data_IF_524021992426
#
_entry.id   IF_524021992426
#
_cell.length_a   1.000
_cell.length_b   1.000
_cell.length_c   1.000
_cell.angle_alpha   90.00
_cell.angle_beta   90.00
_cell.angle_gamma   90.00
#
_symmetry.space_group_name_H-M   'P 1'
#
loop_
_entity.id
_entity.type
_entity.pdbx_description
1 polymer ?
#
# COMPACT_ATOMS: atom_id res chain seq x y z
N UNK A 1 -18.90 30.10 72.54
CA UNK A 1 -18.99 29.22 73.05
C UNK A 1 -19.58 27.83 71.60
N UNK A 2 -18.67 26.90 71.29
CA UNK A 2 -18.82 25.86 71.25
C UNK A 2 -19.94 25.56 69.77
N UNK A 3 -19.21 25.61 68.80
CA UNK A 3 -19.35 24.00 67.70
C UNK A 3 -20.43 23.11 67.35
N UNK A 4 -20.66 23.26 66.08
CA UNK A 4 -20.10 22.05 64.97
C UNK A 4 -20.59 21.94 64.05
N UNK A 5 -19.86 21.74 62.42
CA UNK A 5 -19.60 20.13 62.45
C UNK A 5 -20.10 19.85 61.40
N UNK A 6 -20.45 19.92 60.47
CA UNK A 6 -21.24 18.68 59.38
C UNK A 6 -20.37 18.43 58.03
N UNK A 7 -19.70 17.09 58.14
CA UNK A 7 -19.00 17.37 56.78
C UNK A 7 -19.77 16.62 55.66
N UNK A 8 -20.00 17.05 54.33
CA UNK A 8 -20.23 16.27 53.43
C UNK A 8 -19.91 16.08 52.42
N UNK A 9 -19.73 14.84 52.45
CA UNK A 9 -19.11 13.72 51.52
C UNK A 9 -19.11 13.87 49.89
N UNK A 10 -18.51 14.26 49.27
CA UNK A 10 -18.13 14.62 47.83
C UNK A 10 -17.54 13.35 47.31
N UNK A 11 -18.95 12.91 46.48
CA UNK A 11 -18.47 11.09 45.71
C UNK A 11 -17.34 11.99 44.32
N UNK A 12 -16.14 11.10 44.57
CA UNK A 12 -15.47 11.34 42.98
C UNK A 12 -15.97 10.17 42.45
N UNK A 13 -16.74 10.49 41.16
CA UNK A 13 -17.17 9.46 39.95
C UNK A 13 -15.59 9.48 39.17
N UNK A 14 -14.64 8.85 39.59
CA UNK A 14 -13.58 8.38 38.52
C UNK A 14 -14.10 7.38 37.39
N UNK A 15 -14.50 8.59 36.24
CA UNK A 15 -14.65 7.66 34.85
C UNK A 15 -13.20 7.45 34.67
N UNK A 16 -13.15 6.21 34.30
CA UNK A 16 -12.27 5.13 33.86
C UNK A 16 -12.25 5.52 32.22
N UNK A 17 -11.79 6.49 31.78
CA UNK A 17 -10.93 6.39 30.25
C UNK A 17 -9.59 4.99 30.70
N UNK A 18 -10.61 4.02 29.91
CA UNK A 18 -9.17 3.20 29.98
C UNK A 18 -8.57 3.62 28.61
N UNK A 19 -6.87 4.28 28.27
CA UNK A 19 -6.06 4.26 27.27
C UNK A 19 -6.48 3.82 26.26
N UNK A 20 -6.68 3.88 25.04
CA UNK A 20 -6.34 3.48 23.32
C UNK A 20 -5.02 3.01 23.47
N UNK A 21 -4.54 3.57 24.14
CA UNK A 21 -2.80 3.65 23.99
C UNK A 21 -2.29 2.80 23.78
N UNK A 22 -2.90 1.60 25.07
CA UNK A 22 -2.64 0.21 25.58
C UNK A 22 -2.30 -1.11 24.64
N UNK A 23 -3.25 -0.52 22.72
CA UNK A 23 -2.82 -1.50 21.79
C UNK A 23 -1.61 -1.66 21.12
N UNK A 24 -0.70 -0.05 21.29
CA UNK A 24 0.52 0.09 20.57
C UNK A 24 1.90 -0.06 20.52
N UNK A 25 1.51 -0.61 22.37
CA UNK A 25 2.84 -0.81 22.56
C UNK A 25 3.24 -2.29 22.95
N UNK A 26 2.48 -3.25 22.36
CA UNK A 26 2.86 -4.99 21.93
C UNK A 26 3.71 -4.86 20.34
N UNK A 27 3.75 -3.79 19.53
CA UNK A 27 4.78 -4.06 18.52
C UNK A 27 6.38 -3.74 18.80
N UNK A 28 6.37 -3.39 19.82
CA UNK A 28 8.37 -3.59 19.90
C UNK A 28 8.75 -4.60 19.75
N UNK A 29 9.66 -4.34 18.48
CA UNK A 29 10.87 -5.34 18.27
C UNK A 29 10.74 -6.88 18.36
N UNK A 30 10.15 -7.30 17.25
CA UNK A 30 10.36 -8.45 17.16
C UNK A 30 11.75 -8.53 15.69
N UNK A 31 12.66 -9.00 16.09
CA UNK A 31 13.32 -9.31 14.95
C UNK A 31 12.63 -10.17 13.72
N UNK A 32 12.14 -9.81 12.44
CA UNK A 32 11.99 -10.48 11.62
C UNK A 32 12.67 -12.30 11.21
N UNK A 33 12.38 -13.26 11.43
CA UNK A 33 12.73 -14.51 10.88
C UNK A 33 13.67 -14.22 9.54
N UNK A 34 14.49 -14.45 9.23
CA UNK A 34 14.72 -14.70 7.69
C UNK A 34 14.13 -15.56 7.15
N UNK A 35 13.19 -15.25 5.92
CA UNK A 35 12.76 -16.52 5.33
C UNK A 35 14.16 -17.37 4.79
N UNK A 36 14.04 -18.83 5.45
CA UNK A 36 14.92 -19.32 4.70
C UNK A 36 14.74 -19.93 3.13
N UNK A 37 15.97 -19.66 2.57
CA UNK A 37 15.99 -20.29 0.78
C UNK A 37 15.70 -21.83 0.97
N UNK A 38 14.54 -22.17 0.21
CA UNK A 38 14.84 -23.42 -0.61
C UNK A 38 15.77 -24.03 -1.23
N UNK A 39 16.21 -25.66 -0.60
CA UNK A 39 17.29 -25.81 -1.44
C UNK A 39 17.46 -26.25 -2.77
N UNK A 40 18.36 -25.91 -3.47
CA UNK A 40 18.22 -26.03 -4.68
C UNK A 40 18.56 -27.89 -4.68
N UNK A 41 17.78 -28.66 -5.60
CA UNK A 41 17.84 -30.37 -6.00
C UNK A 41 18.43 -30.26 -7.38
N UNK A 42 19.69 -30.60 -7.12
CA UNK A 42 20.46 -31.04 -7.99
C UNK A 42 19.95 -32.41 -8.86
N UNK A 43 19.51 -32.50 -10.22
CA UNK A 43 19.30 -34.28 -10.22
C UNK A 43 19.93 -34.08 -11.65
N UNK A 44 20.84 -34.61 -11.93
CA UNK A 44 21.11 -34.77 -12.85
C UNK A 44 20.91 -36.24 -13.58
N UNK A 45 20.31 -36.68 -14.73
CA UNK A 45 19.70 -38.14 -15.45
C UNK A 45 20.11 -37.98 -16.67
N UNK A 46 21.33 -38.16 -17.19
CA UNK A 46 21.54 -39.17 -18.52
C UNK A 46 20.70 -39.93 -19.16
N UNK A 47 20.29 -39.87 -21.08
CA UNK A 47 19.86 -40.69 -21.69
C UNK A 47 18.91 -40.20 -22.42
N UNK A 48 18.84 -40.87 -24.23
CA UNK A 48 19.86 -41.12 -24.45
C UNK A 48 19.49 -40.49 -25.94
N UNK A 49 20.36 -40.07 -26.97
CA UNK A 49 20.01 -39.36 -28.27
C UNK A 49 19.63 -40.61 -29.33
N UNK A 50 18.68 -40.22 -29.81
CA UNK A 50 17.87 -40.52 -31.01
C UNK A 50 18.29 -39.60 -33.06
N UNK A 51 19.09 -39.97 -33.46
CA UNK A 51 19.33 -39.60 -34.67
C UNK A 51 18.25 -39.18 -35.87
N UNK A 52 18.01 -38.50 -36.85
CA UNK A 52 17.41 -39.09 -38.16
C UNK A 52 16.44 -38.42 -38.60
N UNK A 53 16.18 -37.57 -39.57
CA UNK A 53 15.42 -38.37 -40.53
C UNK A 53 14.46 -36.48 -40.72
N UNK A 54 15.53 -36.40 -42.31
CA UNK A 54 14.91 -34.89 -43.04
C UNK A 54 13.93 -34.99 -43.36
N UNK A 55 12.80 -33.71 -43.87
CA UNK A 55 11.87 -33.43 -44.92
C UNK A 55 11.05 -32.63 -43.82
N UNK A 56 11.80 -31.15 -44.89
CA UNK A 56 11.12 -30.14 -45.47
C UNK A 56 10.42 -30.30 -46.43
N UNK A 57 8.95 -29.47 -45.82
CA UNK A 57 8.02 -29.28 -46.81
C UNK A 57 7.78 -27.49 -46.92
N UNK A 58 7.53 -27.20 -47.70
CA UNK A 58 7.36 -25.94 -48.07
C UNK A 58 6.00 -25.70 -47.66
N UNK A 59 5.75 -24.11 -47.39
CA UNK A 59 4.44 -23.40 -47.41
C UNK A 59 3.41 -23.39 -47.31
N UNK A 60 3.14 -23.05 -45.92
CA UNK A 60 1.93 -22.97 -45.52
C UNK A 60 1.96 -21.40 -44.81
N UNK A 61 1.65 -20.48 -45.59
CA UNK A 61 1.36 -18.99 -45.57
C UNK A 61 0.31 -19.61 -43.85
N UNK A 62 0.75 -19.30 -42.48
CA UNK A 62 -0.28 -19.48 -41.60
C UNK A 62 -0.56 -17.78 -41.71
N UNK A 63 -2.49 -17.53 -42.34
CA UNK A 63 -3.08 -16.47 -41.95
C UNK A 63 -3.15 -15.95 -40.47
N UNK A 64 -2.70 -15.03 -40.45
CA UNK A 64 -2.87 -14.48 -38.53
C UNK A 64 -3.98 -14.25 -38.67
N UNK A 65 -4.82 -14.61 -38.34
CA UNK A 65 -6.24 -14.33 -37.94
C UNK A 65 -5.78 -12.51 -37.02
N UNK A 66 -6.64 -12.04 -36.32
CA UNK A 66 -6.67 -10.96 -36.04
C UNK A 66 -6.86 -11.64 -34.37
N UNK A 67 -5.90 -12.13 -33.72
CA UNK A 67 -5.98 -12.33 -32.02
C UNK A 67 -5.72 -11.20 -31.47
N UNK A 68 -7.20 -11.09 -31.10
CA UNK A 68 -7.37 -9.96 -29.99
C UNK A 68 -7.19 -10.50 -28.64
N UNK A 69 -6.84 -9.79 -27.65
CA UNK A 69 -6.53 -10.11 -26.72
C UNK A 69 -7.37 -11.27 -25.47
N UNK A 70 -7.32 -12.57 -25.07
CA UNK A 70 -7.89 -12.87 -25.49
C UNK A 70 -8.62 -12.78 -23.51
N UNK A 71 -9.83 -12.94 -23.91
CA UNK A 71 -10.98 -12.93 -22.76
C UNK A 71 -10.74 -13.46 -21.64
N UNK A 72 -10.59 -12.57 -20.61
CA UNK A 72 -10.15 -12.74 -19.34
C UNK A 72 -11.08 -14.06 -19.13
N UNK A 73 -10.74 -15.03 -17.77
CA UNK A 73 -10.91 -16.08 -17.40
C UNK A 73 -11.30 -15.98 -15.50
N UNK A 74 -12.13 -16.15 -14.93
CA UNK A 74 -12.39 -16.14 -13.75
C UNK A 74 -11.69 -17.44 -13.27
N UNK A 75 -10.92 -17.13 -12.40
CA UNK A 75 -9.78 -18.46 -11.47
C UNK A 75 -9.67 -18.58 -10.20
N UNK A 76 -9.85 -19.03 -9.52
CA UNK A 76 -9.48 -19.44 -7.67
C UNK A 76 -10.92 -18.88 -6.99
N UNK A 77 -10.35 -17.71 -6.31
CA UNK A 77 -11.40 -17.06 -5.95
C UNK A 77 -11.72 -15.90 -6.46
N UNK A 78 -11.40 -15.28 -7.17
CA UNK A 78 -11.53 -14.16 -8.47
C UNK A 78 -13.21 -14.93 -9.39
N UNK A 79 -14.44 -14.88 -9.17
CA UNK A 79 -14.99 -15.72 -9.55
C UNK A 79 -15.60 -14.99 -10.42
N UNK A 80 -15.51 -13.82 -11.07
CA UNK A 80 -15.86 -12.39 -11.58
C UNK A 80 -14.77 -11.85 -12.10
N UNK A 81 -14.94 -11.21 -13.58
CA UNK A 81 -14.48 -10.34 -13.98
C UNK A 81 -14.93 -9.53 -15.48
N UNK A 82 -16.34 -9.35 -15.05
CA UNK A 82 -16.80 -8.33 -15.66
C UNK A 82 -16.51 -6.70 -14.86
N UNK A 83 -16.41 -5.83 -15.75
CA UNK A 83 -16.23 -4.39 -15.03
C UNK A 83 -17.52 -3.88 -14.01
N UNK A 84 -17.02 -3.22 -12.95
CA UNK A 84 -17.39 -2.86 -12.30
C UNK A 84 -16.85 -3.27 -10.51
N UNK A 85 -17.56 -2.93 -9.43
CA UNK A 85 -17.02 -3.08 -7.97
C UNK A 85 -17.21 -4.88 -7.68
N UNK A 86 -16.31 -5.04 -6.99
CA UNK A 86 -16.56 -6.65 -6.81
C UNK A 86 -16.17 -7.02 -5.18
N UNK A 87 -16.05 -8.04 -4.63
CA UNK A 87 -15.84 -8.14 -3.39
C UNK A 87 -15.71 -9.52 -3.31
N UNK A 88 -14.25 -10.11 -3.15
CA UNK A 88 -13.64 -11.17 -3.67
C UNK A 88 -12.82 -11.93 -2.36
N UNK A 89 -13.62 -12.96 -1.51
CA UNK A 89 -13.46 -13.72 -0.44
C UNK A 89 -12.25 -14.60 -0.36
N UNK A 90 -11.09 -14.60 -0.19
CA UNK A 90 -9.86 -15.67 -0.29
C UNK A 90 -9.12 -15.35 1.02
N UNK A 91 -8.99 -16.81 1.42
CA UNK A 91 -8.16 -17.13 2.76
C UNK A 91 -7.76 -16.78 3.81
N UNK A 92 -9.68 -16.20 3.87
CA UNK A 92 -10.11 -15.63 5.63
C UNK A 92 -9.90 -14.27 5.46
N UNK A 93 -9.66 -13.72 4.25
CA UNK A 93 -9.95 -12.15 4.09
C UNK A 93 -10.95 -11.83 3.14
N UNK A 94 -11.47 -10.15 2.87
CA UNK A 94 -11.77 -9.56 1.72
C UNK A 94 -11.05 -9.08 0.93
N UNK A 95 -11.56 -8.89 -0.19
CA UNK A 95 -11.12 -8.09 -1.26
C UNK A 95 -11.87 -7.16 -2.06
N UNK A 96 -11.84 -5.45 -1.70
CA UNK A 96 -12.87 -4.86 -2.40
C UNK A 96 -11.68 -4.75 -3.60
N UNK A 97 -12.76 -4.63 -4.58
CA UNK A 97 -11.70 -4.86 -6.58
C UNK A 97 -12.40 -4.12 -7.15
N UNK A 98 -12.09 -2.83 -7.79
CA UNK A 98 -13.06 -1.98 -8.86
C UNK A 98 -12.28 -2.33 -10.28
N UNK A 99 -12.77 -3.55 -11.17
CA UNK A 99 -12.32 -3.56 -12.49
C UNK A 99 -12.93 -2.49 -13.28
N UNK A 100 -11.96 -1.48 -14.00
CA UNK A 100 -12.64 -0.68 -15.10
C UNK A 100 -12.70 -1.35 -16.12
N UNK A 101 -13.95 -0.43 -17.18
CA UNK A 101 -14.71 -1.37 -18.10
C UNK A 101 -13.16 -1.24 -19.18
N UNK A 102 -12.60 -0.56 -19.57
CA UNK A 102 -11.74 -0.78 -19.93
C UNK A 102 -10.66 -1.84 -19.95
N UNK A 103 -10.63 -2.19 -18.86
CA UNK A 103 -9.87 -3.65 -18.19
C UNK A 103 -10.55 -5.01 -18.46
N UNK A 104 -11.40 -5.05 -19.15
CA UNK A 104 -11.77 -6.04 -19.00
C UNK A 104 -11.66 -7.11 -20.02
N UNK A 105 -10.32 -6.61 -20.94
CA UNK A 105 -10.08 -7.38 -21.79
C UNK A 105 -8.40 -7.03 -21.47
N UNK A 106 -7.69 -7.07 -20.33
CA UNK A 106 -6.60 -6.89 -19.60
C UNK A 106 -5.76 -5.71 -19.87
N UNK A 107 -4.06 -5.83 -19.64
CA UNK A 107 -2.84 -5.25 -20.14
C UNK A 107 -3.81 -3.97 -19.28
N UNK A 108 -4.26 -3.54 -18.45
CA UNK A 108 -4.45 -2.29 -17.43
C UNK A 108 -3.42 -2.29 -16.31
N UNK A 109 -3.04 -1.74 -15.66
CA UNK A 109 -2.30 -1.32 -14.42
C UNK A 109 -3.05 -1.71 -13.27
N UNK A 110 -2.39 -2.04 -12.23
CA UNK A 110 -2.69 -2.27 -11.21
C UNK A 110 -2.50 -1.82 -9.99
N UNK A 111 -2.74 -1.26 -9.15
CA UNK A 111 -2.83 -0.44 -7.63
C UNK A 111 -3.74 -1.25 -6.35
N UNK A 112 -2.49 -1.91 -5.37
CA UNK A 112 -2.56 -2.26 -4.74
C UNK A 112 -2.59 -1.26 -3.23
N UNK A 113 -4.18 -0.86 -2.86
CA UNK A 113 -4.38 0.37 -1.99
C UNK A 113 -4.79 -0.04 -0.63
N UNK A 114 -3.51 0.14 0.23
CA UNK A 114 -3.87 -0.59 1.70
C UNK A 114 -4.24 0.45 2.92
N UNK A 115 -5.79 -0.31 3.61
CA UNK A 115 -5.75 0.85 4.97
C UNK A 115 -4.83 0.81 5.92
N UNK A 116 -5.30 1.48 6.75
CA UNK A 116 -4.54 1.08 8.24
C UNK A 116 -5.44 0.83 9.45
N UNK A 117 -4.86 0.73 10.37
CA UNK A 117 -5.53 0.14 11.51
C UNK A 117 -6.63 0.77 11.52
N UNK A 118 -7.62 -0.08 12.28
CA UNK A 118 -9.35 0.39 12.49
C UNK A 118 -10.10 0.65 11.01
N UNK A 119 -9.71 0.76 9.73
CA UNK A 119 -10.50 1.20 8.36
C UNK A 119 -10.92 0.17 7.74
N UNK A 120 -11.08 0.18 6.81
CA UNK A 120 -11.63 -0.55 5.88
C UNK A 120 -10.98 -0.14 4.63
N UNK A 121 -10.87 -1.45 3.43
CA UNK A 121 -10.68 -1.12 2.08
C UNK A 121 -11.72 0.43 1.39
N UNK A 122 -13.33 0.30 2.05
CA UNK A 122 -14.17 1.43 1.76
C UNK A 122 -13.69 2.42 2.01
N UNK A 123 -13.43 2.49 3.70
CA UNK A 123 -12.41 3.84 4.36
C UNK A 123 -11.07 4.02 3.38
N UNK A 124 -10.31 3.39 3.11
CA UNK A 124 -9.14 3.82 2.52
C UNK A 124 -10.16 4.47 0.88
N UNK A 125 -10.58 3.89 0.30
CA UNK A 125 -11.28 4.67 -1.36
C UNK A 125 -12.09 5.91 -0.87
N UNK A 126 -12.55 6.25 0.61
CA UNK A 126 -12.99 7.20 0.70
C UNK A 126 -11.83 8.37 1.01
N UNK A 127 -10.89 7.97 1.21
CA UNK A 127 -9.98 9.13 1.44
C UNK A 127 -8.72 9.18 0.44
N UNK A 128 -8.48 8.14 0.04
CA UNK A 128 -7.28 8.10 -1.13
C UNK A 128 -8.36 8.66 -2.75
N UNK A 129 -9.73 8.18 -3.07
CA UNK A 129 -10.69 8.24 -3.97
C UNK A 129 -9.91 7.05 -5.15
N UNK A 130 -9.56 6.20 -4.91
CA UNK A 130 -8.42 5.46 -5.77
C UNK A 130 -9.24 4.70 -6.53
N UNK A 131 -10.41 4.15 -6.41
CA UNK A 131 -11.30 3.39 -7.57
C UNK A 131 -11.80 4.35 -8.58
N UNK A 132 -12.44 5.73 -8.50
CA UNK A 132 -12.48 6.77 -9.54
C UNK A 132 -11.47 7.13 -10.30
N UNK A 133 -9.99 7.29 -9.41
CA UNK A 133 -8.79 7.60 -10.29
C UNK A 133 -8.71 6.39 -11.57
N UNK A 134 -8.07 5.31 -10.93
CA UNK A 134 -8.00 3.68 -11.46
C UNK A 134 -9.48 4.13 -12.38
N UNK A 135 -10.42 4.14 -12.22
CA UNK A 135 -11.58 3.93 -13.28
C UNK A 135 -11.25 5.20 -14.74
N UNK A 136 -11.08 6.07 -14.12
CA UNK A 136 -10.41 7.22 -15.00
C UNK A 136 -8.81 7.20 -16.07
N UNK A 137 -8.07 6.44 -15.19
CA UNK A 137 -6.47 6.10 -15.44
C UNK A 137 -6.57 4.93 -16.56
N UNK A 138 -7.15 3.68 -16.13
CA UNK A 138 -7.29 2.42 -16.41
C UNK A 138 -6.44 1.50 -15.80
N UNK A 139 -6.30 1.73 -14.13
CA UNK A 139 -5.72 0.84 -13.69
C UNK A 139 -6.79 0.05 -12.76
N UNK A 140 -6.84 -0.95 -12.78
CA UNK A 140 -7.63 -2.02 -11.47
C UNK A 140 -7.29 -1.39 -10.23
N UNK A 141 -7.89 -1.50 -9.41
CA UNK A 141 -7.78 -1.04 -7.59
C UNK A 141 -8.40 -2.04 -6.87
N UNK A 142 -7.58 -2.54 -6.10
CA UNK A 142 -7.78 -3.80 -5.02
C UNK A 142 -7.31 -2.95 -3.69
N UNK A 143 -8.73 -3.25 -3.01
CA UNK A 143 -7.96 -2.69 -1.66
C UNK A 143 -8.50 -3.90 -0.37
N UNK A 144 -7.39 -4.73 0.24
CA UNK A 144 -7.93 -5.47 0.69
C UNK A 144 -8.68 -5.22 2.09
N UNK A 145 -8.94 -6.17 2.80
CA UNK A 145 -9.65 -5.96 4.24
C UNK A 145 -8.99 -6.86 5.49
N UNK A 146 -8.33 -6.05 6.09
CA UNK A 146 -8.01 -7.35 7.67
C UNK A 146 -9.28 -8.03 8.18
N UNK A 147 -8.69 -8.59 8.96
CA UNK A 147 -9.78 -9.67 9.99
C UNK A 147 -10.40 -8.63 10.59
N UNK A 148 -11.72 -8.61 10.96
CA UNK A 148 -12.70 -8.43 11.86
C UNK A 148 -13.14 -7.02 11.19
N UNK A 149 -14.08 -6.09 11.59
CA UNK A 149 -14.96 -4.84 11.38
C UNK A 149 -14.06 -3.66 12.01
N UNK A 150 -14.41 -2.69 11.15
CA UNK A 150 -14.00 -1.46 11.92
C UNK A 150 -15.08 -1.07 13.19
N UNK A 151 -14.48 -0.73 14.04
CA UNK A 151 -13.27 -0.26 14.36
C UNK A 151 -12.14 -1.32 14.85
N UNK A 152 -12.46 -2.50 14.67
CA UNK A 152 -11.34 -3.87 15.18
C UNK A 152 -10.32 -4.57 14.67
N UNK A 153 -10.65 -3.87 12.83
CA UNK A 153 -9.49 -4.29 11.72
C UNK A 153 -8.19 -3.86 11.77
N UNK A 154 -7.10 -5.11 11.91
CA UNK A 154 -6.34 -4.79 12.31
C UNK A 154 -5.26 -5.41 11.30
N UNK A 155 -4.54 -5.22 11.24
CA UNK A 155 -3.48 -6.09 10.17
C UNK A 155 -2.67 -7.03 11.29
N UNK A 156 -2.67 -8.40 10.75
CA UNK A 156 -1.66 -9.22 11.29
C UNK A 156 -0.60 -9.90 10.69
N UNK A 157 1.00 -9.10 10.53
CA UNK A 157 1.74 -9.50 9.99
C UNK A 157 2.47 -11.09 10.65
N UNK A 158 3.04 -11.75 10.31
CA UNK A 158 3.51 -11.65 8.44
C UNK A 158 2.18 -12.49 7.98
N UNK A 159 0.86 -13.13 8.67
CA UNK A 159 0.23 -13.91 8.28
C UNK A 159 -1.16 -13.43 7.16
N UNK A 160 -1.49 -11.87 7.65
CA UNK A 160 -2.10 -11.33 6.54
C UNK A 160 -1.40 -10.48 5.32
N UNK A 161 -0.05 -10.82 5.60
CA UNK A 161 0.59 -10.11 4.31
C UNK A 161 0.95 -10.94 3.62
N UNK A 162 1.64 -11.65 3.94
CA UNK A 162 1.33 -13.08 2.71
C UNK A 162 0.00 -13.72 2.63
N UNK A 163 -1.43 -13.69 2.86
CA UNK A 163 -2.71 -13.39 2.24
C UNK A 163 -2.65 -12.81 1.24
N UNK A 164 -2.50 -11.32 1.54
CA UNK A 164 -2.89 -9.98 0.21
C UNK A 164 -1.89 -10.42 -0.51
N UNK A 165 -0.79 -10.42 -0.37
CA UNK A 165 0.42 -10.71 -1.25
C UNK A 165 -0.28 -11.79 -2.60
N UNK A 166 -0.42 -13.12 -1.87
CA UNK A 166 -1.38 -14.56 -2.51
C UNK A 166 -2.19 -14.02 -3.58
N UNK A 167 -3.01 -13.00 -2.88
CA UNK A 167 -4.87 -12.92 -3.51
C UNK A 167 -4.06 -11.76 -4.81
N UNK A 168 -3.20 -10.69 -4.82
CA UNK A 168 -2.80 -9.60 -5.39
C UNK A 168 -1.81 -10.78 -6.58
N UNK A 169 -1.04 -11.80 -6.37
CA UNK A 169 -0.28 -12.13 -7.66
C UNK A 169 -1.48 -13.11 -8.14
N UNK A 170 -2.50 -13.68 -7.13
CA UNK A 170 -4.03 -14.08 -8.52
C UNK A 170 -4.66 -13.31 -9.29
N UNK A 171 -4.75 -12.53 -8.89
CA UNK A 171 -5.12 -10.91 -9.44
C UNK A 171 -4.77 -11.03 -10.97
N UNK A 172 -2.86 -10.70 -10.27
CA UNK A 172 -2.23 -9.92 -11.67
C UNK A 172 -2.37 -11.15 -12.67
N UNK A 173 -2.48 -12.23 -12.63
CA UNK A 173 -2.80 -13.36 -13.44
C UNK A 173 -3.91 -13.42 -14.43
N UNK A 174 -5.07 -13.42 -13.16
CA UNK A 174 -6.37 -14.07 -13.81
C UNK A 174 -7.14 -12.47 -14.45
N UNK A 175 -6.42 -11.02 -14.36
CA UNK A 175 -6.79 -9.71 -14.71
C UNK A 175 -6.01 -9.37 -15.96
N UNK A 176 -5.05 -10.57 -16.22
CA UNK A 176 -3.60 -9.63 -16.94
C UNK A 176 -3.50 -8.38 -16.83
N UNK A 177 -2.67 -8.27 -15.84
CA UNK A 177 -2.59 -7.01 -15.96
C UNK A 177 -1.02 -6.80 -16.37
N UNK A 178 -0.73 -5.89 -16.81
CA UNK A 178 0.40 -5.49 -17.40
C UNK A 178 1.40 -4.73 -16.27
N UNK A 179 2.41 -6.06 -16.27
CA UNK A 179 3.47 -6.33 -15.73
C UNK A 179 4.12 -4.76 -15.05
N UNK A 180 4.62 -3.89 -16.03
CA UNK A 180 5.13 -3.26 -16.07
C UNK A 180 4.23 -1.76 -15.37
N UNK A 181 3.27 -1.72 -14.67
CA UNK A 181 2.00 -0.97 -14.34
C UNK A 181 1.49 -1.73 -13.12
N UNK A 182 2.54 -2.36 -12.19
CA UNK A 182 2.33 -2.90 -10.98
C UNK A 182 2.52 -2.15 -9.50
N UNK A 183 1.63 -1.02 -9.08
CA UNK A 183 2.19 -0.03 -8.21
C UNK A 183 1.32 -0.58 -6.70
N UNK A 184 1.88 -0.23 -5.66
CA UNK A 184 0.78 0.01 -4.39
C UNK A 184 1.34 1.64 -3.67
N UNK A 185 0.11 1.39 -2.79
CA UNK A 185 -0.07 2.43 -1.92
C UNK A 185 -0.68 2.09 -0.50
N UNK A 186 -0.51 2.84 0.38
CA UNK A 186 -1.01 2.49 1.89
C UNK A 186 -0.83 3.43 3.05
N UNK A 187 -1.72 3.59 3.65
CA UNK A 187 -1.49 4.09 4.95
C UNK A 187 -1.73 3.55 6.06
N UNK A 188 -0.58 4.23 6.91
CA UNK A 188 -0.49 3.94 8.80
C UNK A 188 0.03 2.75 8.66
N UNK A 189 -0.76 1.52 9.06
CA UNK A 189 -0.76 0.10 8.86
C UNK A 189 -0.66 -0.78 8.10
N UNK A 190 -1.26 0.29 6.73
CA UNK A 190 -1.19 -0.38 5.02
C UNK A 190 0.39 -0.13 4.84
N UNK A 191 0.64 0.97 4.89
CA UNK A 191 1.89 1.69 4.40
C UNK A 191 3.22 0.82 5.23
N UNK A 192 3.17 0.78 6.28
CA UNK A 192 3.78 -0.57 6.65
C UNK A 192 3.87 -1.57 5.55
N UNK A 193 2.26 -2.07 5.20
CA UNK A 193 2.91 -3.62 4.40
C UNK A 193 3.10 -3.18 3.02
N UNK A 194 3.48 -1.75 2.60
CA UNK A 194 3.53 -1.14 1.21
C UNK A 194 5.02 -1.08 1.32
N UNK A 195 5.18 -0.86 2.24
CA UNK A 195 7.36 -0.37 2.30
C UNK A 195 7.36 -2.23 2.82
N UNK A 196 7.12 -3.10 3.27
CA UNK A 196 7.33 -4.28 3.30
C UNK A 196 7.47 -4.70 1.96
N UNK A 197 6.44 -4.97 1.22
CA UNK A 197 6.47 -5.16 -0.18
C UNK A 197 7.43 -4.70 -1.26
N UNK A 198 7.26 -3.54 -0.55
CA UNK A 198 8.57 -2.74 -1.72
C UNK A 198 9.37 -3.16 -1.65
N UNK A 199 10.11 -3.58 -0.67
CA UNK A 199 11.45 -4.31 -0.11
C UNK A 199 11.64 -5.58 -0.30
N UNK A 200 10.78 -6.63 -0.01
CA UNK A 200 10.26 -7.91 -0.48
C UNK A 200 10.00 -8.22 -2.19
N UNK A 201 9.71 -6.90 -2.73
CA UNK A 201 8.62 -7.47 -4.20
C UNK A 201 8.92 -6.67 -5.13
N UNK A 202 10.53 -5.71 -5.29
CA UNK A 202 11.09 -4.89 -6.13
C UNK A 202 11.35 -5.03 -7.32
N UNK A 203 11.76 -6.58 -7.58
CA UNK A 203 10.84 -6.99 -8.77
C UNK A 203 10.05 -7.12 -9.70
N UNK A 204 8.87 -6.78 -9.27
CA UNK A 204 7.42 -6.74 -9.14
C UNK A 204 7.20 -5.79 -9.36
N UNK A 205 6.69 -4.75 -8.30
CA UNK A 205 6.52 -3.66 -8.17
C UNK A 205 7.21 -2.56 -8.60
N UNK A 206 6.36 -2.12 -9.73
CA UNK A 206 6.75 -0.82 -10.40
C UNK A 206 7.35 0.57 -10.00
N UNK A 207 6.50 0.53 -8.87
CA UNK A 207 6.91 2.21 -7.67
C UNK A 207 5.75 1.57 -6.79
N UNK A 208 6.00 2.42 -5.34
CA UNK A 208 5.13 2.43 -4.44
C UNK A 208 5.12 4.15 -3.75
N UNK A 209 4.08 4.23 -3.34
CA UNK A 209 3.54 5.08 -2.27
C UNK A 209 3.01 5.29 -0.80
N UNK A 210 3.92 5.07 0.33
CA UNK A 210 3.58 4.66 1.63
C UNK A 210 3.50 6.08 2.17
N UNK A 211 2.33 5.61 3.40
CA UNK A 211 2.15 7.17 3.83
C UNK A 211 2.21 6.80 5.33
N UNK A 212 2.88 7.34 6.32
CA UNK A 212 2.22 7.70 7.97
C UNK A 212 2.38 6.77 8.43
N UNK A 213 3.66 6.22 7.78
CA UNK A 213 4.50 5.20 8.56
C UNK A 213 5.96 4.54 8.16
N UNK A 214 6.58 3.11 8.76
CA UNK A 214 7.90 2.37 8.16
C UNK A 214 7.78 1.15 7.98
N UNK A 215 8.87 0.53 7.50
CA UNK A 215 8.28 -0.56 7.36
C UNK A 215 9.92 -1.65 6.76
N UNK A 216 10.64 -0.75 6.21
CA UNK A 216 12.13 -1.14 5.95
C UNK A 216 12.92 -0.74 6.77
N UNK A 217 13.79 -1.71 7.46
CA UNK A 217 15.22 -0.94 7.01
C UNK A 217 16.25 -1.32 6.40
N UNK A 218 17.14 -0.07 6.76
CA UNK A 218 18.32 0.38 5.92
C UNK A 218 19.30 -1.11 5.54
N UNK A 219 18.85 -2.48 6.05
CA UNK A 219 20.11 -3.30 5.26
C UNK A 219 18.84 -3.95 4.74
N UNK A 220 17.57 -4.11 4.81
CA UNK A 220 16.77 -4.71 3.69
C UNK A 220 16.49 -3.62 2.49
N UNK A 221 16.78 -2.51 2.85
CA UNK A 221 16.99 -1.59 1.41
C UNK A 221 17.93 -1.74 0.64
N UNK A 222 19.10 -1.90 1.31
CA UNK A 222 20.67 -2.59 0.82
C UNK A 222 20.12 -3.69 -0.27
N UNK A 223 19.36 -4.33 0.46
CA UNK A 223 19.07 -6.09 -0.20
C UNK A 223 18.69 -6.03 -1.24
N UNK A 224 17.69 -4.62 -1.90
CA UNK A 224 16.39 -5.33 -3.10
C UNK A 224 17.00 -5.51 -4.08
N UNK A 225 16.05 -6.38 -5.03
CA UNK A 225 16.71 -6.34 -6.12
C UNK A 225 16.57 -5.28 -7.08
N UNK A 226 16.17 -4.23 -6.98
CA UNK A 226 15.97 -3.02 -7.68
C UNK A 226 15.69 -1.64 -6.36
N UNK A 227 16.11 -0.96 -7.07
CA UNK A 227 15.51 0.43 -6.19
C UNK A 227 14.49 0.70 -6.71
N UNK A 228 13.51 0.98 -6.29
CA UNK A 228 12.25 1.61 -7.35
C UNK A 228 11.53 2.61 -6.44
N UNK A 229 11.24 3.25 -7.58
CA UNK A 229 10.49 4.69 -7.21
C UNK A 229 10.04 4.51 -6.18
N UNK A 230 9.65 5.38 -5.25
CA UNK A 230 9.42 5.69 -3.93
C UNK A 230 8.71 6.69 -3.54
N UNK A 231 7.27 7.49 -3.61
CA UNK A 231 6.59 8.03 -2.62
C UNK A 231 6.54 8.61 -1.12
N UNK A 232 7.07 8.93 -0.41
CA UNK A 232 6.52 8.66 1.43
C UNK A 232 6.37 10.07 1.50
N UNK A 233 4.92 9.90 2.13
CA UNK A 233 4.66 11.05 2.61
C UNK A 233 4.52 11.19 4.79
N UNK A 234 4.22 11.75 5.22
CA UNK A 234 4.49 11.95 6.95
C UNK A 234 3.99 12.94 7.39
N UNK A 235 3.24 13.04 8.13
CA UNK A 235 2.79 15.08 9.07
C UNK A 235 3.57 14.88 10.04
N UNK A 236 4.22 15.87 10.27
CA UNK A 236 4.95 16.72 11.14
C UNK A 236 4.63 16.46 12.74
N UNK A 237 2.78 16.83 12.67
CA UNK A 237 2.41 16.87 14.08
C UNK A 237 0.97 15.15 13.76
N UNK A 238 1.79 14.56 13.47
CA UNK A 238 1.16 12.80 13.45
C UNK A 238 1.52 12.50 15.34
N UNK A 239 0.30 12.54 15.19
CA UNK A 239 0.29 11.98 17.05
C UNK A 239 0.68 10.05 17.35
N UNK A 240 0.27 9.30 16.19
CA UNK A 240 -0.07 8.19 16.32
C UNK A 240 1.47 7.61 16.01
N UNK A 241 2.06 7.82 15.03
CA UNK A 241 3.02 7.84 14.20
C UNK A 241 3.89 8.83 14.17
N UNK A 242 5.04 8.91 14.93
CA UNK A 242 5.78 10.39 15.30
C UNK A 242 6.58 10.76 14.64
N UNK A 243 6.39 11.94 13.82
CA UNK A 243 7.30 12.22 12.57
C UNK A 243 8.80 11.69 13.13
N UNK A 244 9.37 12.40 13.87
CA UNK A 244 10.78 12.39 14.48
C UNK A 244 11.21 11.13 14.77
N UNK A 245 10.42 9.99 15.54
CA UNK A 245 10.66 8.81 15.58
C UNK A 245 10.79 8.13 14.76
N UNK A 246 10.01 8.08 13.51
CA UNK A 246 9.59 6.95 12.79
C UNK A 246 10.05 7.72 10.75
N UNK A 247 9.46 8.92 10.27
CA UNK A 247 9.54 8.99 9.36
C UNK A 247 10.81 9.63 9.18
N UNK A 248 11.92 10.48 9.84
CA UNK A 248 12.80 11.13 9.61
C UNK A 248 14.16 10.01 9.55
N UNK A 249 13.80 8.55 10.77
CA UNK A 249 14.84 7.58 10.04
C UNK A 249 14.45 6.76 9.08
N UNK A 250 13.46 6.59 8.73
CA UNK A 250 12.95 5.74 7.77
C UNK A 250 13.29 6.75 5.90
N UNK A 251 13.03 7.41 6.42
CA UNK A 251 14.06 8.69 5.16
C UNK A 251 15.91 8.64 4.90
N UNK A 252 16.25 9.03 6.37
CA UNK A 252 17.73 8.85 6.58
C UNK A 252 18.32 7.31 6.11
N UNK A 253 17.17 6.33 6.08
CA UNK A 253 17.61 4.52 5.54
C UNK A 253 17.31 4.91 3.88
N UNK A 254 16.53 5.29 3.93
CA UNK A 254 16.10 5.28 2.01
C UNK A 254 17.27 6.35 1.43
N UNK A 255 17.56 7.11 1.89
CA UNK A 255 18.72 7.71 1.21
C UNK A 255 20.07 7.12 1.60
N UNK A 256 20.53 7.06 2.48
CA UNK A 256 22.26 5.78 2.62
C UNK A 256 22.31 4.83 1.60
N UNK A 257 20.62 4.01 2.05
CA UNK A 257 20.86 2.69 1.36
C UNK A 257 20.88 2.93 0.21
N UNK A 258 20.42 3.56 -1.08
CA UNK A 258 20.32 3.94 -1.92
C UNK A 258 21.11 4.88 -2.54
N UNK A 259 22.28 5.82 -1.52
CA UNK A 259 23.16 6.47 -1.54
C UNK A 259 22.40 7.88 -2.66
N UNK A 260 21.57 8.59 -2.04
CA UNK A 260 20.67 9.42 -3.01
C UNK A 260 21.87 10.77 -2.68
N UNK A 261 21.27 11.77 -3.71
CA UNK A 261 21.96 12.78 -3.90
C UNK A 261 21.50 13.93 -3.24
N UNK A 262 21.71 15.06 -3.56
CA UNK A 262 21.03 16.56 -2.80
C UNK A 262 19.47 16.42 -2.97
N UNK A 263 18.39 16.94 -2.17
CA UNK A 263 16.99 16.90 -2.80
C UNK A 263 16.79 18.32 -3.71
N UNK A 264 15.74 18.17 -4.40
CA UNK A 264 15.44 19.16 -5.72
C UNK A 264 13.86 19.29 -4.84
N UNK A 265 13.64 20.44 -4.55
CA UNK A 265 12.06 21.06 -4.31
C UNK A 265 11.08 20.31 -5.77
N UNK A 266 10.20 20.08 -5.32
CA UNK A 266 9.47 19.95 -6.08
C UNK A 266 7.89 20.87 -6.36
N UNK A 267 7.91 21.17 -5.02
CA UNK A 267 6.73 22.15 -4.47
C UNK A 267 7.09 22.25 -2.82
N UNK A 268 6.38 23.50 -2.66
CA UNK A 268 6.03 24.14 -1.20
C UNK A 268 5.27 24.83 -1.16
N UNK A 269 4.94 25.01 0.28
CA UNK A 269 4.38 26.16 0.73
C UNK A 269 4.46 26.39 2.31
N UNK A 270 3.89 26.72 3.22
CA UNK A 270 3.49 27.49 4.74
C UNK A 270 3.16 26.03 5.29
N UNK A 271 2.62 24.96 4.27
CA UNK A 271 2.00 24.05 5.39
C UNK A 271 2.37 22.62 4.18
N UNK A 272 3.60 22.36 3.92
CA UNK A 272 3.96 21.21 3.28
C UNK A 272 5.27 21.63 2.62
N UNK A 273 6.19 20.48 2.82
CA UNK A 273 7.42 20.40 1.49
C UNK A 273 7.62 18.87 0.93
N UNK A 274 7.74 18.93 0.00
CA UNK A 274 7.80 18.00 -1.11
C UNK A 274 9.93 18.24 -1.99
N UNK A 275 10.04 17.24 -1.85
CA UNK A 275 11.37 16.90 -2.06
C UNK A 275 11.82 15.48 -2.57
N UNK A 276 12.40 15.56 -3.93
CA UNK A 276 12.54 14.66 -4.97
C UNK A 276 14.18 14.56 -4.69
N UNK A 277 14.74 13.27 -4.28
CA UNK A 277 15.98 12.79 -4.51
C UNK A 277 16.17 11.72 -5.80
N UNK A 278 17.69 11.95 -6.04
CA UNK A 278 17.76 10.86 -7.24
C UNK A 278 19.30 10.54 -6.92
N UNK A 279 19.47 9.25 -7.33
CA UNK A 279 21.22 8.70 -7.64
C UNK A 279 21.33 8.41 -8.97
N UNK A 280 22.61 8.29 -9.03
CA UNK A 280 23.51 7.92 -10.31
C UNK A 280 22.85 6.67 -11.27
N UNK A 281 22.06 5.50 -10.26
CA UNK A 281 21.31 4.84 -11.48
C UNK A 281 19.67 5.46 -11.43
N UNK A 282 19.70 6.46 -11.63
CA UNK A 282 18.31 6.64 -11.83
C UNK A 282 17.58 6.69 -10.72
N UNK A 283 17.43 6.01 -9.79
CA UNK A 283 16.49 5.58 -8.54
C UNK A 283 15.97 6.78 -7.97
N UNK A 284 14.57 6.89 -7.99
CA UNK A 284 13.97 8.52 -7.48
C UNK A 284 13.19 7.96 -6.16
N UNK A 285 13.45 8.99 -5.31
CA UNK A 285 12.93 8.52 -3.68
C UNK A 285 12.44 10.41 -3.69
N UNK A 286 10.90 10.24 -3.60
CA UNK A 286 9.89 11.58 -3.14
C UNK A 286 9.68 11.39 -1.80
N UNK A 287 9.83 12.82 -1.59
CA UNK A 287 9.48 13.42 0.23
C UNK A 287 8.51 14.25 0.48
N UNK A 288 7.53 13.81 1.18
CA UNK A 288 6.59 15.07 0.96
C UNK A 288 5.69 15.13 3.11
N UNK A 289 6.52 16.03 3.21
CA UNK A 289 6.32 16.26 5.04
C UNK A 289 5.04 17.94 5.04
N UNK A 290 4.47 17.13 5.88
CA UNK A 290 3.26 18.31 5.94
C UNK A 290 2.51 18.99 7.15
N UNK A 291 2.26 19.77 7.55
CA UNK A 291 1.75 20.36 9.11
C UNK A 291 0.02 20.12 8.82
N UNK A 292 -0.59 19.84 8.00
CA UNK A 292 -2.05 19.42 7.60
C UNK A 292 -2.29 18.67 9.25
N UNK A 293 -3.74 18.55 9.80
CA UNK A 293 -4.37 18.20 10.86
C UNK A 293 -5.52 17.51 10.90
N UNK A 294 -5.48 16.72 11.58
CA UNK A 294 -7.34 15.98 11.57
C UNK A 294 -7.53 16.12 13.41
N UNK A 295 -8.90 16.08 13.33
CA UNK A 295 -9.47 15.82 14.51
C UNK A 295 -9.58 14.64 14.89
N UNK A 296 -9.95 13.73 15.88
CA UNK A 296 -8.99 14.52 17.14
C UNK A 296 -7.82 14.72 17.46
N UNK A 297 -7.08 15.54 18.64
CA UNK A 297 -5.70 15.82 18.82
C UNK A 297 -4.98 14.24 18.64
N UNK A 298 -5.30 13.20 19.06
CA UNK A 298 -4.87 11.82 18.79
C UNK A 298 -4.70 11.37 17.42
N UNK A 299 -5.14 12.13 16.42
CA UNK A 299 -4.65 11.85 14.73
C UNK A 299 -3.55 13.01 14.40
N UNK A 300 -3.94 14.06 14.73
CA UNK A 300 -3.34 15.00 14.34
C UNK A 300 -2.72 15.76 13.01
N UNK A 301 -1.40 15.57 12.25
CA UNK A 301 -0.97 15.05 11.39
C UNK A 301 -1.22 13.96 10.90
N UNK A 302 -1.80 12.54 11.64
CA UNK A 302 -2.21 11.32 10.83
C UNK A 302 -3.31 11.10 9.96
N UNK A 303 -3.29 12.22 9.05
CA UNK A 303 -4.27 11.99 7.85
C UNK A 303 -4.04 12.41 6.72
N UNK A 304 -5.16 12.13 5.42
CA UNK A 304 -4.88 12.48 4.23
C UNK A 304 -5.20 13.81 3.54
N UNK A 305 -3.87 14.26 3.16
CA UNK A 305 -4.07 15.92 2.21
C UNK A 305 -5.34 15.91 0.95
N UNK A 306 -6.10 16.58 0.92
CA UNK A 306 -7.48 16.50 0.12
C UNK A 306 -8.42 15.44 0.29
N UNK A 307 -8.31 14.82 1.19
CA UNK A 307 -9.69 13.89 1.67
C UNK A 307 -10.74 14.35 1.90
N UNK A 308 -11.91 13.85 0.87
CA UNK A 308 -13.54 13.95 1.06
C UNK A 308 -14.52 13.38 1.84
N UNK A 309 -13.40 12.73 3.07
CA UNK A 309 -13.90 11.35 3.67
C UNK A 309 -15.50 12.00 4.38
N UNK A 310 -16.75 11.44 3.96
CA UNK A 310 -17.65 12.13 4.74
C UNK A 310 -18.41 11.18 6.11
N UNK A 311 -17.40 10.38 6.36
CA UNK A 311 -17.71 9.67 7.96
C UNK A 311 -19.05 8.70 7.58
N UNK A 312 -18.87 8.29 6.08
CA UNK A 312 -20.29 7.67 5.99
C UNK A 312 -20.15 6.05 6.26
N UNK A 313 -19.39 5.02 6.58
CA UNK A 313 -18.91 4.01 6.55
C UNK A 313 -18.72 3.62 7.99
N UNK A 314 -19.94 2.38 8.01
CA UNK A 314 -20.06 1.72 9.39
C UNK A 314 -19.11 1.34 10.67
N UNK A 315 -19.06 1.89 11.57
CA UNK A 315 -17.82 1.38 12.60
C UNK A 315 -16.43 2.05 12.47
N UNK A 316 -16.63 3.33 11.27
CA UNK A 316 -15.82 4.67 11.35
C UNK A 316 -15.84 5.55 12.63
N UNK A 317 -14.44 5.44 13.44
CA UNK A 317 -14.37 6.57 14.34
C UNK A 317 -14.22 7.95 14.35
N UNK A 318 -13.38 7.79 13.62
CA UNK A 318 -13.27 9.19 12.90
C UNK A 318 -12.59 9.18 11.80
N UNK A 319 -13.07 10.64 10.81
CA UNK A 319 -12.40 10.61 9.68
C UNK A 319 -10.79 10.81 9.67
N UNK A 320 -10.26 10.18 8.68
CA UNK A 320 -8.75 10.87 8.43
C UNK A 320 -8.59 11.65 7.66
N UNK A 321 -9.79 12.43 6.74
CA UNK A 321 -9.13 13.35 6.44
C UNK A 321 -8.44 14.30 6.97
N UNK A 322 -7.39 15.37 6.49
CA UNK A 322 -7.12 16.77 6.99
C UNK A 322 -7.86 17.51 6.55
N UNK A 323 -7.94 18.36 7.70
CA UNK A 323 -9.00 19.68 7.61
C UNK A 323 -8.50 21.00 7.11
N UNK A 324 -9.39 21.95 6.86
CA UNK A 324 -8.78 22.85 5.79
C UNK A 324 -8.36 22.74 4.78
N UNK A 325 -7.92 24.02 3.88
CA UNK A 325 -7.41 23.90 2.60
C UNK A 325 -5.91 23.03 2.64
N UNK A 326 -6.20 22.08 1.96
CA UNK A 326 -5.07 21.33 1.32
C UNK A 326 -4.29 21.71 -0.28
N UNK A 327 -2.99 21.70 -0.44
CA UNK A 327 -2.43 21.87 -1.17
C UNK A 327 -2.23 21.63 -2.71
N UNK A 328 -2.44 19.92 -1.87
CA UNK A 328 -2.45 18.50 -2.71
C UNK A 328 -3.89 17.55 -2.22
N UNK A 329 -3.81 16.75 -3.19
CA UNK A 329 -4.77 15.77 -2.74
C UNK A 329 -4.07 14.31 -2.86
N UNK A 330 -3.76 13.77 -1.99
CA UNK A 330 -2.52 12.68 -1.99
C UNK A 330 -3.28 11.30 -2.82
N UNK A 331 -4.17 10.92 -3.43
CA UNK A 331 -4.49 9.62 -4.14
C UNK A 331 -4.18 10.53 -5.51
N UNK A 332 -4.74 11.60 -5.96
CA UNK A 332 -4.09 11.99 -7.07
C UNK A 332 -2.54 12.26 -7.49
N UNK A 333 -2.00 12.41 -6.27
CA UNK A 333 -0.17 12.64 -6.75
C UNK A 333 0.06 11.15 -6.66
N UNK A 334 -0.71 10.52 -5.79
CA UNK A 334 0.08 9.14 -5.65
C UNK A 334 -0.05 8.18 -7.36
N UNK A 335 -1.03 8.29 -8.09
CA UNK A 335 -1.19 8.17 -9.17
C UNK A 335 -0.80 9.01 -10.51
N UNK A 336 -0.32 10.44 -10.21
CA UNK A 336 0.27 11.12 -10.93
C UNK A 336 1.99 10.27 -11.01
N UNK A 337 2.52 9.71 -9.97
CA UNK A 337 3.87 9.43 -9.76
C UNK A 337 3.69 7.85 -10.30
N UNK A 338 2.95 7.31 -10.16
CA UNK A 338 2.80 5.45 -10.45
C UNK A 338 2.93 5.75 -12.27
N UNK A 339 1.94 6.61 -12.79
CA UNK A 339 1.83 7.07 -13.95
C UNK A 339 3.21 7.17 -14.88
N UNK A 340 3.78 8.14 -14.12
CA UNK A 340 5.41 8.80 -14.33
C UNK A 340 6.41 7.58 -14.33
N UNK A 341 6.13 6.23 -13.49
CA UNK A 341 7.11 5.27 -12.89
C UNK A 341 6.86 3.84 -13.08
N UNK A 342 6.67 3.93 -14.76
CA UNK A 342 6.27 2.24 -15.02
C UNK A 342 7.44 1.52 -14.56
N UNK A 343 7.59 -0.09 -14.35
CA UNK A 343 8.91 -0.74 -14.62
C UNK A 343 9.15 -0.22 -15.84
N UNK A 344 10.92 -0.54 -16.03
CA UNK A 344 11.44 -0.32 -17.11
C UNK A 344 11.64 -1.43 -18.31
#
# INVERSE_FOLDING_TARGET
MRRSGARGRGGAWWWCFAPVAAVWLACGSSESPAIGAAPDDAGAGDGPRVEGGDGVPDGAAVDAGPDGPAALVPSGCIDSVSAGDHVFSCDGLSYDVRLPKACTKGACGVVLDVHGATMSGRMEDNNTNMRAIGEREGYVVIQPNASGAPPSAIWNPPVDYARVWSFFELARKVLAIDPKRVHMTGFSQGGRMTFTFACAHADTIASAAPAAETGCTEAELRGVKRELPLLYMHGHSDALVSFPAFAVPQRAAVLAAWTMGSPMAVGSDASYSWSRYTNAKGAVFEFIEHDYAAPPALLSGHCYPGSTDPKSVPGQLFSFACTGPNAFVWGEEVMKFFKAHPMP
#
